data_IF_553333310412
#
_entry.id   IF_553333310412
#
_cell.length_a   1.000
_cell.length_b   1.000
_cell.length_c   1.000
_cell.angle_alpha   90.00
_cell.angle_beta   90.00
_cell.angle_gamma   90.00
#
_symmetry.space_group_name_H-M   'P 1'
#
loop_
_entity.id
_entity.type
_entity.pdbx_description
1 polymer ?
#
# COMPACT_ATOMS: atom_id res chain seq x y z
N UNK A 1 -55.10 29.22 -16.82
CA UNK A 1 -53.84 29.39 -16.72
C UNK A 1 -52.84 28.46 -16.30
N UNK A 2 -52.61 27.38 -16.77
CA UNK A 2 -51.47 25.94 -16.45
C UNK A 2 -50.32 26.31 -16.62
N UNK A 3 -49.44 26.57 -15.78
CA UNK A 3 -48.20 26.61 -15.81
C UNK A 3 -47.15 25.60 -16.23
N UNK A 4 -46.59 26.06 -17.62
CA UNK A 4 -45.75 25.30 -18.40
C UNK A 4 -44.43 25.16 -17.41
N UNK A 5 -44.22 24.99 -16.25
CA UNK A 5 -43.12 24.95 -15.38
C UNK A 5 -42.15 23.77 -14.96
N UNK A 6 -42.01 22.90 -15.70
CA UNK A 6 -41.51 21.64 -15.38
C UNK A 6 -40.90 20.93 -16.40
N UNK A 7 -40.58 21.41 -17.36
CA UNK A 7 -39.73 20.82 -18.00
C UNK A 7 -38.18 21.29 -17.74
N UNK A 8 -37.87 22.52 -18.08
CA UNK A 8 -36.44 23.24 -18.07
C UNK A 8 -35.59 22.84 -16.64
N UNK A 9 -37.11 22.78 -15.44
CA UNK A 9 -36.23 22.61 -13.86
C UNK A 9 -35.84 21.45 -13.85
N UNK A 10 -36.10 19.94 -14.22
CA UNK A 10 -35.57 18.67 -14.67
C UNK A 10 -34.73 18.96 -15.22
N UNK A 11 -34.60 19.41 -16.49
CA UNK A 11 -33.20 19.05 -17.12
C UNK A 11 -32.30 19.69 -16.28
N UNK A 12 -32.14 20.70 -16.00
CA UNK A 12 -30.98 21.72 -15.02
C UNK A 12 -30.44 21.00 -13.86
N UNK A 13 -31.74 20.18 -12.65
CA UNK A 13 -31.12 19.20 -12.06
C UNK A 13 -30.76 18.01 -12.17
N UNK A 14 -30.85 17.24 -13.78
CA UNK A 14 -30.41 16.27 -13.93
C UNK A 14 -29.22 16.02 -14.20
N UNK A 15 -28.79 17.62 -15.26
CA UNK A 15 -27.14 18.07 -15.56
C UNK A 15 -26.07 18.28 -14.17
N UNK A 16 -26.90 19.26 -13.47
CA UNK A 16 -25.91 19.17 -12.40
C UNK A 16 -25.81 17.84 -11.29
N UNK A 17 -26.56 16.76 -11.34
CA UNK A 17 -26.25 15.68 -10.79
C UNK A 17 -25.39 14.66 -11.45
N UNK A 18 -25.15 14.94 -12.61
CA UNK A 18 -24.01 14.22 -13.57
C UNK A 18 -22.63 14.75 -13.49
N UNK A 19 -22.72 16.41 -13.50
CA UNK A 19 -21.33 16.35 -13.35
C UNK A 19 -20.64 16.92 -11.71
N UNK A 20 -21.65 16.20 -10.85
CA UNK A 20 -20.86 16.59 -8.95
C UNK A 20 -21.00 14.70 -9.43
N UNK A 21 -21.44 13.63 -10.40
CA UNK A 21 -20.53 12.56 -10.35
C UNK A 21 -19.06 12.44 -10.66
N UNK A 22 -19.15 13.12 -12.01
CA UNK A 22 -17.72 12.83 -12.91
C UNK A 22 -17.06 13.30 -12.09
N UNK A 23 -17.05 13.94 -10.84
CA UNK A 23 -15.89 15.33 -9.91
C UNK A 23 -15.48 14.14 -8.71
N UNK A 24 -16.03 13.02 -8.42
CA UNK A 24 -15.41 11.90 -7.74
C UNK A 24 -14.52 11.21 -8.26
N UNK A 25 -14.67 11.16 -9.20
CA UNK A 25 -13.27 9.81 -10.22
C UNK A 25 -12.10 10.55 -10.32
N UNK A 26 -11.83 11.70 -10.37
CA UNK A 26 -10.44 12.29 -10.40
C UNK A 26 -9.75 12.91 -9.84
N UNK A 27 -9.75 11.92 -8.40
CA UNK A 27 -8.90 12.07 -7.42
C UNK A 27 -8.99 10.41 -6.80
N UNK A 28 -8.91 9.36 -7.42
CA UNK A 28 -8.49 8.09 -7.54
C UNK A 28 -6.68 8.15 -8.11
N UNK A 29 -5.90 8.71 -7.14
CA UNK A 29 -4.31 8.87 -7.05
C UNK A 29 -3.86 7.74 -8.16
N UNK A 30 -3.97 7.52 -9.40
CA UNK A 30 -3.39 6.60 -10.35
C UNK A 30 -1.66 6.61 -9.97
N UNK A 31 -0.73 6.30 -9.30
CA UNK A 31 0.31 6.30 -8.84
C UNK A 31 0.72 5.01 -8.35
N UNK A 32 1.75 4.46 -8.52
CA UNK A 32 2.83 2.89 -7.54
C UNK A 32 2.80 4.06 -6.38
N UNK A 33 2.82 3.00 -5.38
CA UNK A 33 2.84 3.43 -3.87
C UNK A 33 4.10 2.27 -3.86
N UNK A 34 4.90 2.37 -3.38
CA UNK A 34 6.53 1.84 -2.53
C UNK A 34 6.63 2.44 -1.39
N UNK A 35 6.36 0.99 -0.55
CA UNK A 35 6.83 0.96 0.89
C UNK A 35 8.29 0.72 0.98
N UNK A 36 9.07 1.03 1.78
CA UNK A 36 10.42 1.13 1.87
C UNK A 36 10.60 0.70 3.31
N UNK A 37 11.17 -0.15 3.58
CA UNK A 37 11.54 -0.71 5.21
C UNK A 37 13.06 -1.08 5.35
N UNK A 38 13.97 0.11 6.08
CA UNK A 38 15.60 -0.36 6.42
C UNK A 38 15.32 -1.18 7.52
N UNK A 39 16.24 -2.17 7.80
CA UNK A 39 16.57 -3.24 8.44
C UNK A 39 18.08 -3.33 9.43
N UNK A 40 18.14 -2.99 10.30
CA UNK A 40 19.45 -3.94 10.85
C UNK A 40 19.47 -5.02 11.73
N UNK A 41 20.05 -6.06 11.26
CA UNK A 41 19.75 -7.46 11.69
C UNK A 41 21.40 -8.40 12.00
N UNK A 42 21.49 -9.11 13.10
CA UNK A 42 22.97 -9.95 13.03
C UNK A 42 22.91 -11.11 11.72
N UNK A 43 21.49 -11.40 11.32
CA UNK A 43 21.44 -12.23 11.26
C UNK A 43 20.46 -12.34 9.65
N UNK A 44 21.52 -12.12 8.55
CA UNK A 44 20.54 -11.25 7.23
C UNK A 44 19.93 -12.37 6.84
N UNK A 45 20.65 -13.75 6.29
CA UNK A 45 20.19 -14.95 5.86
C UNK A 45 18.97 -15.42 6.56
N UNK A 46 18.62 -15.70 7.83
CA UNK A 46 17.48 -15.78 8.69
C UNK A 46 16.20 -14.48 8.25
N UNK A 47 16.46 -13.19 7.96
CA UNK A 47 15.77 -12.43 7.86
C UNK A 47 15.37 -12.08 6.37
N UNK A 48 16.20 -12.93 5.46
CA UNK A 48 15.38 -13.14 4.10
C UNK A 48 14.67 -14.36 4.07
N UNK A 49 14.67 -15.28 4.57
CA UNK A 49 14.16 -16.22 5.19
C UNK A 49 12.54 -15.66 5.35
N UNK A 50 12.39 -15.32 6.55
CA UNK A 50 10.95 -14.36 6.89
C UNK A 50 10.69 -13.68 6.38
N UNK A 51 10.95 -13.01 5.54
CA UNK A 51 10.82 -12.29 4.28
C UNK A 51 10.18 -13.06 3.24
N UNK A 52 10.59 -14.49 2.93
CA UNK A 52 9.54 -15.27 2.15
C UNK A 52 8.57 -15.57 2.32
N UNK A 53 8.10 -16.06 3.55
CA UNK A 53 7.28 -16.43 4.47
C UNK A 53 5.88 -15.20 4.38
N UNK A 54 6.82 -14.21 4.99
CA UNK A 54 5.56 -12.72 4.54
C UNK A 54 5.26 -12.73 2.94
N UNK A 55 6.13 -13.12 2.45
CA UNK A 55 5.73 -12.94 0.62
C UNK A 55 4.42 -13.97 0.50
N UNK A 56 4.22 -15.31 0.93
CA UNK A 56 3.19 -16.43 0.87
C UNK A 56 2.05 -16.04 1.74
N UNK A 57 1.99 -15.70 3.00
CA UNK A 57 1.04 -15.19 3.90
C UNK A 57 0.42 -14.02 3.14
N UNK A 58 0.87 -12.79 2.17
CA UNK A 58 0.34 -11.84 1.54
C UNK A 58 -0.07 -12.00 0.21
N UNK A 59 0.79 -13.51 -0.33
CA UNK A 59 -0.69 -13.78 -1.78
C UNK A 59 -1.47 -14.71 -1.21
N UNK A 60 -1.14 -15.56 0.42
CA UNK A 60 -3.02 -16.27 0.40
C UNK A 60 -3.71 -15.07 1.07
N UNK A 61 -3.82 -14.12 1.04
CA UNK A 61 -4.29 -13.12 1.66
C UNK A 61 -4.86 -11.98 0.18
N UNK A 62 -4.03 -12.70 -1.03
CA UNK A 62 -4.50 -11.70 -2.47
C UNK A 62 -4.88 -10.61 -2.25
N UNK A 63 -2.95 -9.91 -1.88
CA UNK A 63 -2.95 -8.94 -1.59
C UNK A 63 -1.92 -8.78 -3.04
N UNK A 64 -2.42 -7.98 -3.59
CA UNK A 64 -1.37 -6.94 -4.32
C UNK A 64 -0.85 -6.58 -4.30
N UNK A 65 1.12 -6.89 -4.64
CA UNK A 65 1.80 -6.31 -4.37
C UNK A 65 3.40 -7.04 -4.68
N UNK A 66 4.68 -6.18 -5.00
CA UNK A 66 5.92 -6.98 -5.28
C UNK A 66 6.36 -6.84 -4.18
N UNK A 67 6.54 -7.33 -3.65
CA UNK A 67 8.17 -7.16 -2.39
C UNK A 67 9.42 -7.86 -3.06
N UNK A 68 10.57 -7.01 -2.63
CA UNK A 68 11.89 -6.83 -2.97
C UNK A 68 13.32 -6.98 -2.08
N UNK A 69 14.21 -7.61 -1.40
CA UNK A 69 15.10 -7.38 -0.83
C UNK A 69 16.04 -7.15 -1.59
N UNK A 70 17.36 -5.93 -0.76
CA UNK A 70 18.19 -5.27 -1.49
C UNK A 70 19.08 -5.33 -0.10
N UNK A 71 20.27 -5.49 -0.21
CA UNK A 71 21.43 -5.37 0.95
C UNK A 71 22.21 -3.70 0.44
N UNK A 72 22.26 -2.82 0.86
CA UNK A 72 22.45 -1.39 1.02
C UNK A 72 24.32 -1.58 1.12
N UNK A 73 25.10 -1.62 -0.25
CA UNK A 73 26.48 -1.41 0.21
C UNK A 73 27.26 -0.41 0.54
N UNK A 74 26.92 0.96 -0.62
CA UNK A 74 27.51 2.19 -0.17
C UNK A 74 26.47 3.05 0.25
N UNK A 75 25.66 3.19 1.78
CA UNK A 75 25.14 3.80 2.01
C UNK A 75 25.75 4.24 3.15
N UNK A 76 26.82 5.34 3.08
CA UNK A 76 27.15 5.75 4.64
C UNK A 76 27.17 4.83 5.94
N UNK A 77 26.31 5.25 7.01
CA UNK A 77 25.77 5.07 8.20
C UNK A 77 24.89 3.67 8.12
N UNK A 78 23.94 3.37 6.68
CA UNK A 78 23.32 2.30 6.54
C UNK A 78 23.72 0.90 5.98
N UNK A 79 25.27 1.57 5.73
CA UNK A 79 25.79 0.11 5.02
C UNK A 79 26.01 -1.02 5.80
N UNK A 80 25.60 -2.15 4.92
CA UNK A 80 25.44 -3.14 5.51
C UNK A 80 23.82 -3.78 5.93
N UNK A 81 22.75 -2.47 6.29
CA UNK A 81 21.59 -2.57 6.23
C UNK A 81 20.68 -3.44 4.85
N UNK A 82 19.71 -4.29 5.49
CA UNK A 82 19.01 -5.15 4.53
C UNK A 82 17.53 -4.17 4.08
N UNK A 83 17.51 -3.85 2.91
CA UNK A 83 16.04 -2.78 2.79
C UNK A 83 15.12 -3.82 2.03
N UNK A 84 13.81 -3.89 2.73
CA UNK A 84 12.44 -4.35 1.83
C UNK A 84 11.85 -3.47 1.35
N UNK A 85 11.29 -3.86 0.11
CA UNK A 85 10.48 -2.82 -0.46
C UNK A 85 9.22 -3.74 -1.01
N UNK A 86 8.22 -2.93 -0.84
CA UNK A 86 6.74 -3.41 -1.29
C UNK A 86 6.10 -2.01 -2.24
N UNK A 87 6.02 -2.95 -3.63
CA UNK A 87 5.12 -1.84 -4.33
C UNK A 87 3.97 -2.24 -4.51
N UNK A 88 2.85 -1.07 -4.43
CA UNK A 88 1.68 -1.37 -4.99
C UNK A 88 1.23 -0.95 -5.86
N UNK A 89 0.45 -1.40 -6.51
CA UNK A 89 -0.30 -0.57 -7.81
C UNK A 89 -1.29 0.63 -7.45
N UNK A 90 -1.38 1.17 -6.68
CA UNK A 90 -2.42 2.29 -5.88
C UNK A 90 -2.44 2.18 -4.24
N UNK A 91 -3.03 3.46 -4.11
CA UNK A 91 -3.13 3.74 -2.55
C UNK A 91 -3.97 2.84 -2.36
N UNK A 92 -5.26 1.97 -3.16
CA UNK A 92 -6.63 1.57 -2.80
C UNK A 92 -6.06 -0.07 -2.45
N UNK A 93 -4.63 -0.41 -3.04
CA UNK A 93 -4.16 -1.72 -2.96
C UNK A 93 -3.39 -1.25 -1.85
N UNK A 94 -2.24 -0.89 -1.67
CA UNK A 94 -2.26 -0.29 -0.51
C UNK A 94 -3.17 -0.38 0.65
N UNK A 95 -4.19 0.20 0.85
CA UNK A 95 -5.60 0.32 1.92
C UNK A 95 -5.85 -1.16 1.85
N UNK A 96 -6.00 -2.01 0.82
CA UNK A 96 -6.64 -3.37 0.90
C UNK A 96 -5.61 -3.99 2.03
N UNK A 97 -4.39 -4.23 1.29
CA UNK A 97 -3.40 -4.61 2.13
C UNK A 97 -3.54 -4.73 3.61
N UNK A 98 -3.50 -3.26 3.56
CA UNK A 98 -3.96 -2.78 5.44
C UNK A 98 -4.81 -3.72 5.99
N UNK A 99 -5.70 -3.19 5.60
CA UNK A 99 -6.92 -4.39 5.87
C UNK A 99 -6.87 -6.00 6.18
N UNK A 100 -6.14 -6.47 5.14
CA UNK A 100 -6.65 -7.86 5.04
C UNK A 100 -5.38 -8.25 6.27
N UNK A 101 -4.40 -7.47 6.30
CA UNK A 101 -2.92 -7.86 7.07
C UNK A 101 -3.58 -7.73 8.57
N UNK A 102 -4.08 -6.74 8.97
CA UNK A 102 -4.58 -6.51 10.26
C UNK A 102 -5.87 -6.96 10.34
N UNK A 103 -6.32 -8.08 9.65
CA UNK A 103 -7.53 -8.88 10.05
C UNK A 103 -7.13 -10.19 10.00
N UNK A 104 -5.50 -10.64 10.17
CA UNK A 104 -5.16 -11.88 9.71
C UNK A 104 -4.22 -12.15 11.06
N UNK A 105 -4.32 -13.08 11.94
CA UNK A 105 -3.87 -13.23 12.60
C UNK A 105 -2.42 -14.12 12.75
N UNK A 106 -2.20 -14.84 11.38
CA UNK A 106 -1.08 -15.32 10.60
C UNK A 106 -0.23 -14.47 10.50
N UNK A 107 -0.80 -13.28 9.60
CA UNK A 107 0.42 -12.35 9.24
C UNK A 107 0.47 -11.49 11.03
N UNK A 108 0.13 -11.29 12.09
CA UNK A 108 0.37 -10.52 13.16
C UNK A 108 1.61 -11.54 13.62
N UNK A 109 1.22 -12.90 13.26
CA UNK A 109 1.97 -13.52 14.50
C UNK A 109 3.52 -13.65 14.17
N UNK A 110 3.31 -13.26 12.46
CA UNK A 110 4.58 -13.47 11.73
C UNK A 110 5.22 -11.95 11.72
N UNK A 111 4.73 -11.10 11.81
CA UNK A 111 5.40 -9.79 12.35
C UNK A 111 6.40 -9.64 13.75
N UNK A 112 5.63 -10.60 14.46
CA UNK A 112 5.83 -10.34 15.66
C UNK A 112 7.29 -11.30 16.17
N UNK A 113 7.40 -12.26 15.11
CA UNK A 113 8.68 -12.96 15.06
C UNK A 113 9.86 -12.02 14.44
N UNK A 114 9.34 -11.63 13.61
CA UNK A 114 10.30 -10.80 12.67
C UNK A 114 10.82 -9.70 13.33
N UNK A 115 9.93 -9.34 14.44
CA UNK A 115 10.80 -8.50 15.32
C UNK A 115 11.83 -8.58 16.49
N UNK A 116 11.84 -9.84 16.50
CA UNK A 116 12.49 -10.73 17.41
C UNK A 116 14.27 -10.61 16.65
N UNK A 117 13.98 -10.28 15.36
CA UNK A 117 15.45 -10.51 14.26
C UNK A 117 15.92 -9.18 13.95
N UNK A 118 15.17 -8.10 14.00
CA UNK A 118 15.36 -7.00 13.15
C UNK A 118 15.25 -5.92 13.75
N UNK A 119 15.97 -5.05 13.94
CA UNK A 119 15.96 -3.23 14.38
C UNK A 119 15.70 -2.36 12.98
N UNK A 120 14.47 -2.12 13.44
CA UNK A 120 13.37 -1.43 12.05
C UNK A 120 14.54 -0.02 11.95
N UNK A 121 15.72 0.64 11.24
CA UNK A 121 16.11 2.19 10.97
C UNK A 121 14.75 3.19 10.44
N UNK A 122 14.41 2.62 9.40
CA UNK A 122 13.32 3.65 8.74
C UNK A 122 12.33 2.82 8.23
N UNK A 123 11.26 3.24 8.12
CA UNK A 123 9.63 2.96 7.12
C UNK A 123 9.06 4.29 6.44
N UNK A 124 9.20 4.19 5.24
CA UNK A 124 8.74 5.08 4.26
C UNK A 124 8.16 4.68 3.56
N UNK A 125 6.74 5.28 3.11
CA UNK A 125 5.96 5.50 1.60
C UNK A 125 6.25 6.51 0.95
N UNK A 126 6.31 5.78 -0.05
CA UNK A 126 7.07 7.00 -1.58
C UNK A 126 5.97 6.47 -2.28
N UNK A 127 5.36 7.48 -3.24
CA UNK A 127 4.39 7.48 -4.67
C UNK A 127 4.93 8.24 -5.38
N UNK A 128 4.98 7.73 -6.58
CA UNK A 128 5.14 8.16 -7.89
C UNK A 128 4.45 9.42 -8.15
N UNK A 129 5.34 10.66 -8.99
CA UNK A 129 4.67 11.43 -9.67
C UNK A 129 4.13 11.32 -11.12
#
# INVERSE_FOLDING_TARGET
>A
MRKTLTRTTVLAVTIFLLVCAASSAAFAQKGTVLRVVVVKTDNPAAYVQEIEKGRQIMKSLGIQGTTRVWQARFAGPEAGAIVSSIEYPSFDALADAYKKTNASPEYQAWVKDLEKIRKIVSDSLYTEW
#
